data_IF_109895470357
#
_entry.id   IF_109895470357
#
_cell.length_a   1.000
_cell.length_b   1.000
_cell.length_c   1.000
_cell.angle_alpha   90.00
_cell.angle_beta   90.00
_cell.angle_gamma   90.00
#
_symmetry.space_group_name_H-M   'P 1'
#
loop_
_entity.id
_entity.type
_entity.pdbx_description
1 polymer ?
#
# COMPACT_ATOMS: atom_id res chain seq x y z
N UNK A 1 16.00 -36.57 23.31
CA UNK A 1 17.11 -35.20 23.78
C UNK A 1 16.20 -34.28 23.31
N UNK A 2 14.98 -33.56 23.28
CA UNK A 2 14.96 -32.35 23.20
C UNK A 2 14.98 -31.68 22.49
N UNK A 3 16.03 -30.80 20.92
CA UNK A 3 16.40 -30.07 20.57
C UNK A 3 16.09 -28.59 20.42
N UNK A 4 16.53 -27.43 21.01
CA UNK A 4 15.92 -26.34 21.46
C UNK A 4 16.63 -25.38 20.46
N UNK A 5 15.73 -24.57 19.28
CA UNK A 5 16.51 -24.10 18.54
C UNK A 5 15.70 -22.78 18.58
N UNK A 6 16.52 -21.60 18.55
CA UNK A 6 16.16 -20.18 18.89
C UNK A 6 16.38 -19.33 17.62
N UNK A 7 15.05 -19.02 17.44
CA UNK A 7 15.45 -18.00 15.35
C UNK A 7 14.70 -16.36 15.37
N UNK A 8 15.56 -15.17 14.97
CA UNK A 8 14.51 -14.24 14.60
C UNK A 8 13.25 -14.63 14.00
N UNK A 9 12.46 -13.94 13.45
CA UNK A 9 11.58 -13.67 12.77
C UNK A 9 12.19 -13.68 10.85
N UNK A 10 13.23 -12.77 11.07
CA UNK A 10 13.96 -12.34 10.04
C UNK A 10 14.80 -14.26 9.20
N UNK A 11 14.88 -14.78 10.41
CA UNK A 11 15.82 -16.03 9.70
C UNK A 11 14.98 -17.13 9.71
N UNK A 12 13.51 -17.12 10.56
CA UNK A 12 12.95 -18.24 9.91
C UNK A 12 12.64 -19.10 8.95
N UNK A 13 12.61 -18.18 7.78
CA UNK A 13 12.29 -19.03 6.58
C UNK A 13 13.42 -19.30 5.78
N UNK A 14 14.39 -19.54 6.71
CA UNK A 14 16.37 -19.79 5.57
C UNK A 14 16.38 -21.14 7.04
N UNK A 15 15.55 -21.07 7.87
CA UNK A 15 15.46 -22.57 8.46
C UNK A 15 14.57 -23.36 8.26
N UNK A 16 13.19 -22.65 8.04
CA UNK A 16 12.44 -23.75 7.65
C UNK A 16 12.74 -25.17 6.76
N UNK A 17 13.56 -25.34 5.55
CA UNK A 17 14.03 -26.34 5.04
C UNK A 17 14.96 -26.94 5.90
N UNK A 18 15.20 -26.85 7.01
CA UNK A 18 16.43 -27.89 8.00
C UNK A 18 15.48 -28.15 8.71
N UNK A 19 14.30 -27.60 9.47
CA UNK A 19 13.71 -27.67 10.68
C UNK A 19 12.83 -29.14 10.13
N UNK A 20 12.55 -29.15 8.74
CA UNK A 20 11.43 -29.92 8.20
C UNK A 20 12.20 -31.54 8.23
N UNK A 21 13.62 -31.24 8.49
CA UNK A 21 14.26 -32.80 8.62
C UNK A 21 14.58 -33.34 10.12
N UNK A 22 14.05 -32.50 10.83
CA UNK A 22 14.47 -32.82 12.89
C UNK A 22 12.75 -33.06 13.10
N UNK A 23 12.58 -34.42 13.52
CA UNK A 23 11.51 -34.74 14.30
C UNK A 23 11.16 -34.61 15.80
N UNK A 24 12.02 -34.02 16.49
CA UNK A 24 12.01 -33.60 17.76
C UNK A 24 12.74 -32.46 18.20
N UNK A 25 11.94 -31.55 18.23
CA UNK A 25 12.33 -29.87 18.33
C UNK A 25 11.22 -28.84 18.61
N UNK A 26 11.90 -28.08 19.52
CA UNK A 26 10.95 -26.90 20.38
C UNK A 26 11.64 -25.61 19.58
N UNK A 27 10.70 -24.60 18.99
CA UNK A 27 10.76 -23.57 17.94
C UNK A 27 10.74 -22.49 19.02
N UNK A 28 11.44 -21.44 18.89
CA UNK A 28 11.41 -20.70 19.81
C UNK A 28 11.41 -19.23 19.03
N UNK A 29 10.63 -18.40 18.70
CA UNK A 29 10.66 -17.39 17.90
C UNK A 29 10.85 -15.67 18.68
N UNK A 30 12.10 -15.59 18.22
CA UNK A 30 12.44 -13.62 19.15
C UNK A 30 11.60 -12.44 17.83
N UNK A 31 10.51 -11.64 17.78
CA UNK A 31 10.25 -11.02 17.15
C UNK A 31 11.29 -9.81 16.80
N UNK A 32 11.73 -9.95 15.53
CA UNK A 32 12.35 -8.86 14.98
C UNK A 32 12.00 -7.26 15.62
N UNK A 33 11.88 -6.88 16.91
CA UNK A 33 11.86 -5.39 17.35
C UNK A 33 12.77 -5.20 18.05
N UNK A 34 14.31 -4.80 17.47
CA UNK A 34 14.97 -3.44 17.98
C UNK A 34 16.28 -3.88 18.38
N UNK A 35 16.88 -4.85 18.12
CA UNK A 35 18.38 -4.73 18.89
C UNK A 35 19.46 -3.27 18.35
N UNK A 36 19.20 -2.77 19.61
CA UNK A 36 20.42 -1.76 19.67
C UNK A 36 21.17 -2.78 20.10
N UNK A 37 22.20 -2.98 19.79
CA UNK A 37 23.88 -2.73 20.19
C UNK A 37 23.79 -4.09 21.52
N UNK A 38 23.02 -4.69 21.92
CA UNK A 38 22.91 -5.53 23.41
C UNK A 38 23.21 -6.59 22.93
N UNK A 39 23.31 -7.60 22.17
CA UNK A 39 23.47 -9.01 22.33
C UNK A 39 24.46 -9.80 21.53
N UNK A 40 25.08 -9.01 20.89
CA UNK A 40 26.70 -9.48 20.53
C UNK A 40 27.75 -10.35 21.77
N UNK A 41 27.40 -10.38 22.76
CA UNK A 41 28.60 -10.68 23.77
C UNK A 41 28.21 -12.25 23.66
N UNK A 42 27.92 -13.39 23.37
CA UNK A 42 28.39 -14.47 23.17
C UNK A 42 27.53 -14.82 21.81
N UNK A 43 28.62 -15.46 21.07
CA UNK A 43 29.50 -16.55 21.11
C UNK A 43 30.07 -15.74 19.84
N UNK A 44 31.55 -15.34 20.26
CA UNK A 44 32.70 -15.29 19.03
C UNK A 44 33.74 -16.72 19.49
N UNK A 45 33.54 -17.09 18.13
CA UNK A 45 35.11 -18.26 18.40
C UNK A 45 35.56 -17.98 16.65
N UNK A 46 36.38 -16.88 16.52
CA UNK A 46 37.62 -16.91 15.68
C UNK A 46 37.32 -16.94 14.08
N UNK A 47 38.77 -16.30 13.86
CA UNK A 47 38.73 -14.76 13.71
C UNK A 47 39.31 -14.66 12.48
N UNK A 48 39.38 -13.28 12.23
CA UNK A 48 40.08 -12.27 11.16
C UNK A 48 40.90 -12.26 9.84
N UNK A 49 40.28 -11.36 8.72
CA UNK A 49 41.06 -10.22 8.79
C UNK A 49 40.53 -9.48 7.34
N UNK A 50 40.26 -8.13 7.18
CA UNK A 50 39.46 -7.18 6.49
C UNK A 50 39.95 -6.56 5.47
N UNK A 51 38.88 -6.39 4.11
CA UNK A 51 39.49 -5.42 3.13
C UNK A 51 38.05 -4.64 2.67
N UNK A 52 37.89 -3.21 1.99
CA UNK A 52 37.32 -2.39 2.47
C UNK A 52 35.89 -2.15 1.89
N UNK A 53 35.24 -1.06 2.79
CA UNK A 53 34.13 -0.57 2.02
C UNK A 53 34.35 0.50 0.78
N UNK A 54 33.78 -0.28 -0.07
CA UNK A 54 33.39 0.76 -0.99
C UNK A 54 32.08 0.82 -0.72
N UNK A 55 31.61 2.48 -0.57
CA UNK A 55 30.19 2.53 -0.51
C UNK A 55 30.23 3.43 -1.84
N UNK A 56 28.93 2.64 -3.15
CA UNK A 56 28.66 3.51 -4.33
C UNK A 56 26.86 3.93 -3.57
N UNK A 57 27.14 4.83 -2.74
CA UNK A 57 25.84 5.73 -2.52
C UNK A 57 25.15 6.36 -4.03
N UNK A 58 24.70 5.01 -4.55
CA UNK A 58 23.78 6.07 -5.77
C UNK A 58 22.62 6.45 -4.73
N UNK A 59 22.64 7.72 -4.15
CA UNK A 59 22.04 8.98 -4.56
C UNK A 59 21.15 9.40 -5.30
N UNK A 60 20.78 8.76 -6.18
CA UNK A 60 19.50 9.71 -7.10
C UNK A 60 19.17 11.15 -6.04
N UNK A 61 19.62 11.67 -6.37
CA UNK A 61 18.61 12.87 -5.56
C UNK A 61 17.50 13.00 -6.09
N UNK A 62 16.41 13.27 -5.03
CA UNK A 62 15.11 13.85 -5.47
C UNK A 62 15.51 15.10 -5.98
N UNK A 63 15.05 15.31 -7.47
CA UNK A 63 14.73 16.97 -7.66
C UNK A 63 13.96 17.59 -6.74
N UNK A 64 14.41 18.27 -6.43
CA UNK A 64 13.87 19.30 -5.48
C UNK A 64 12.56 19.73 -6.38
N UNK A 65 11.50 19.13 -6.56
CA UNK A 65 10.20 19.85 -6.78
C UNK A 65 9.55 20.10 -5.55
N UNK A 66 8.80 21.38 -5.75
CA UNK A 66 8.13 22.13 -4.52
C UNK A 66 7.48 20.97 -3.83
N UNK A 67 8.05 20.86 -2.09
CA UNK A 67 7.21 19.98 -1.08
C UNK A 67 5.70 20.30 -1.55
N UNK A 68 5.33 21.22 -1.93
CA UNK A 68 3.98 21.76 -1.74
C UNK A 68 3.17 22.46 -3.41
N UNK A 69 2.45 21.71 -3.37
CA UNK A 69 1.16 22.50 -4.83
C UNK A 69 0.19 23.01 -4.29
N UNK A 70 0.18 23.95 -5.13
CA UNK A 70 -0.97 25.45 -4.96
C UNK A 70 -2.57 24.64 -5.23
N UNK A 71 -3.41 25.08 -4.82
CA UNK A 71 -4.91 24.35 -5.39
C UNK A 71 -5.15 24.71 -6.83
N UNK A 72 -4.50 25.67 -7.70
CA UNK A 72 -4.75 25.66 -8.61
C UNK A 72 -3.73 24.39 -9.80
N UNK A 73 -2.90 24.27 -9.46
CA UNK A 73 -1.92 22.65 -9.70
C UNK A 73 -2.72 22.06 -9.44
N UNK A 74 -3.29 21.50 -8.11
CA UNK A 74 -4.34 20.45 -7.80
C UNK A 74 -5.42 20.67 -8.54
N UNK A 75 -6.30 21.55 -8.96
CA UNK A 75 -7.67 21.92 -10.13
C UNK A 75 -7.69 21.04 -10.95
N UNK A 76 -5.90 21.33 -11.88
CA UNK A 76 -5.51 20.90 -12.86
C UNK A 76 -5.49 19.64 -12.98
N UNK A 77 -4.87 19.58 -12.10
CA UNK A 77 -4.49 17.04 -11.56
C UNK A 77 -5.40 16.52 -11.72
N UNK A 78 -6.50 16.82 -11.03
CA UNK A 78 -8.15 15.96 -10.55
C UNK A 78 -9.30 16.56 -12.24
N UNK A 79 -8.70 17.60 -12.53
CA UNK A 79 -9.96 18.21 -13.71
C UNK A 79 -10.93 18.77 -12.93
N UNK A 80 -10.70 19.66 -12.16
CA UNK A 80 -11.89 20.15 -11.08
C UNK A 80 -11.88 21.60 -11.69
N UNK A 81 -13.32 22.05 -11.98
CA UNK A 81 -13.71 23.26 -12.28
C UNK A 81 -13.57 24.55 -10.99
N UNK A 82 -13.66 24.26 -10.01
CA UNK A 82 -13.68 25.55 -8.94
C UNK A 82 -12.88 24.72 -7.53
N UNK A 83 -12.36 25.62 -6.97
CA UNK A 83 -11.38 25.55 -6.05
C UNK A 83 -11.72 25.26 -4.74
N UNK A 84 -13.34 25.48 -4.71
CA UNK A 84 -13.81 25.06 -3.24
C UNK A 84 -13.77 23.42 -3.23
N UNK A 85 -14.63 22.79 -4.67
CA UNK A 85 -14.53 21.63 -4.96
C UNK A 85 -12.79 20.67 -4.62
N UNK A 86 -12.13 21.22 -4.76
CA UNK A 86 -10.23 20.74 -4.31
C UNK A 86 -10.27 21.15 -2.60
N UNK A 87 -10.78 21.92 -2.14
CA UNK A 87 -10.86 22.14 -0.42
C UNK A 87 -11.70 20.94 -0.02
N UNK A 88 -12.61 20.87 -0.51
CA UNK A 88 -13.87 19.75 0.00
C UNK A 88 -13.05 18.24 0.06
N UNK A 89 -12.35 18.06 -1.43
CA UNK A 89 -11.67 16.64 -1.68
C UNK A 89 -10.67 16.66 -0.76
N UNK A 90 -9.72 17.66 -0.35
CA UNK A 90 -8.32 17.61 0.44
C UNK A 90 -9.09 17.50 2.05
N UNK A 91 -9.69 17.59 2.36
CA UNK A 91 -10.43 17.89 3.52
C UNK A 91 -11.05 16.18 3.33
N UNK A 92 -11.66 15.88 3.13
CA UNK A 92 -12.62 14.08 2.75
C UNK A 92 -11.46 13.21 2.76
N UNK A 93 -9.95 13.45 1.79
CA UNK A 93 -8.44 12.98 2.16
C UNK A 93 -7.78 13.20 3.27
N UNK A 94 -7.80 14.18 4.39
CA UNK A 94 -7.49 14.41 5.73
C UNK A 94 -5.73 14.80 5.50
N UNK A 95 -5.89 15.46 4.20
CA UNK A 95 -4.85 16.37 3.51
C UNK A 95 -4.86 17.50 4.21
N UNK A 96 -3.94 18.27 5.31
CA UNK A 96 -4.03 19.63 5.41
C UNK A 96 -3.21 20.64 4.69
N UNK A 97 -4.58 21.04 5.12
CA UNK A 97 -3.76 23.07 4.06
C UNK A 97 -2.92 24.20 4.64
N UNK A 98 -2.06 23.61 4.25
CA UNK A 98 -0.69 25.06 4.72
C UNK A 98 -1.19 25.84 3.89
N UNK A 99 -1.74 27.40 4.72
CA UNK A 99 -2.30 28.63 4.03
C UNK A 99 -0.58 29.31 4.11
N UNK A 100 -0.18 29.96 2.59
CA UNK A 100 0.97 31.10 2.63
C UNK A 100 0.96 31.91 1.76
N UNK A 101 0.34 32.87 2.81
CA UNK A 101 -0.19 34.27 2.51
C UNK A 101 -1.97 34.35 2.17
N UNK A 102 -2.43 34.50 0.91
CA UNK A 102 -3.79 34.09 0.49
C UNK A 102 -4.19 33.29 -0.16
N UNK A 103 -3.11 31.67 -0.58
CA UNK A 103 -2.98 30.92 -1.48
C UNK A 103 -3.22 29.49 -0.26
N UNK A 104 -4.13 28.86 -0.76
CA UNK A 104 -3.71 27.22 -0.30
C UNK A 104 -2.82 26.66 -1.18
N UNK A 105 -1.76 25.91 -0.25
CA UNK A 105 -1.27 24.56 -0.35
C UNK A 105 -1.16 23.63 -0.20
N UNK A 106 -0.76 21.99 -0.20
CA UNK A 106 -1.13 21.04 -0.14
C UNK A 106 0.46 20.53 -0.13
N UNK A 107 0.77 19.42 0.67
CA UNK A 107 1.70 18.37 0.22
C UNK A 107 1.64 17.76 -0.91
N UNK A 108 2.92 17.64 -1.87
CA UNK A 108 2.62 17.60 -3.32
C UNK A 108 2.53 15.67 -3.15
N UNK A 109 3.46 15.04 -2.36
CA UNK A 109 3.92 13.83 -1.93
C UNK A 109 2.41 13.17 -1.79
N UNK A 110 1.61 13.50 -0.67
CA UNK A 110 -0.07 13.40 -0.62
C UNK A 110 -0.83 13.52 -1.44
N UNK A 111 -0.73 14.57 -2.60
CA UNK A 111 -1.67 15.00 -3.51
C UNK A 111 -1.09 14.17 -4.25
N UNK A 112 -0.41 13.42 -5.02
CA UNK A 112 0.41 12.42 -6.16
C UNK A 112 0.00 10.86 -5.64
N UNK A 113 0.00 11.16 -4.21
CA UNK A 113 -0.45 9.39 -3.50
C UNK A 113 -2.12 9.25 -3.73
N UNK A 114 -2.81 10.13 -3.43
CA UNK A 114 -4.45 10.32 -3.36
C UNK A 114 -4.60 10.24 -5.09
N UNK A 115 -3.71 10.92 -6.31
CA UNK A 115 -4.07 10.83 -7.92
C UNK A 115 -3.95 9.75 -8.24
N UNK A 116 -2.82 8.83 -7.74
CA UNK A 116 -2.89 7.23 -7.92
C UNK A 116 -3.94 6.37 -7.41
N UNK A 117 -4.27 6.41 -6.12
CA UNK A 117 -5.68 5.78 -5.41
C UNK A 117 -6.45 5.87 -6.72
N UNK A 118 -6.90 7.52 -6.76
CA UNK A 118 -7.97 7.40 -8.04
C UNK A 118 -7.64 6.73 -9.56
N UNK A 119 -6.59 6.75 -10.14
CA UNK A 119 -6.28 5.85 -11.44
C UNK A 119 -6.37 4.58 -10.77
N UNK A 120 -6.37 3.98 -9.77
CA UNK A 120 -6.04 2.26 -9.33
C UNK A 120 -7.91 1.87 -8.75
N UNK A 121 -8.31 2.96 -8.91
CA UNK A 121 -10.04 2.79 -8.23
C UNK A 121 -11.05 3.60 -8.84
N UNK A 122 -11.77 2.51 -9.12
CA UNK A 122 -13.61 3.18 -10.14
C UNK A 122 -14.04 3.28 -8.74
N UNK A 123 -14.84 4.64 -9.30
CA UNK A 123 -16.45 4.63 -8.57
C UNK A 123 -17.40 3.62 -9.01
N UNK A 124 -18.49 3.76 -7.88
CA UNK A 124 -19.49 2.51 -8.19
C UNK A 124 -19.88 2.72 -9.27
N UNK A 125 -20.20 3.62 -10.53
CA UNK A 125 -20.63 3.67 -10.98
C UNK A 125 -20.13 3.26 -12.94
N UNK A 126 -18.71 3.95 -12.46
CA UNK A 126 -17.37 3.22 -13.76
C UNK A 126 -17.68 1.58 -13.49
N UNK A 127 -17.29 1.39 -11.96
CA UNK A 127 -17.31 -0.23 -12.16
C UNK A 127 -18.22 -1.00 -12.25
N UNK A 128 -19.52 -0.87 -12.38
CA UNK A 128 -20.79 -1.27 -12.85
C UNK A 128 -21.10 -1.37 -14.02
N UNK A 129 -20.70 -0.30 -15.22
CA UNK A 129 -20.40 0.01 -16.67
C UNK A 129 -19.27 -1.05 -16.81
N UNK A 130 -17.96 -1.13 -16.32
CA UNK A 130 -16.61 -1.66 -16.64
C UNK A 130 -17.34 -3.70 -16.62
N UNK A 131 -18.12 -3.95 -15.85
CA UNK A 131 -18.69 -5.03 -15.46
C UNK A 131 -19.94 -5.73 -16.37
N UNK A 132 -20.51 -4.42 -16.70
CA UNK A 132 -21.63 -4.94 -18.10
C UNK A 132 -23.32 -4.66 -17.15
N UNK A 133 -23.02 -4.27 -15.64
CA UNK A 133 -24.05 -3.65 -14.68
C UNK A 133 -25.05 -2.71 -15.28
N UNK A 134 -26.15 -2.60 -15.41
CA UNK A 134 -27.05 -1.78 -15.93
C UNK A 134 -27.68 -1.18 -14.73
N UNK A 135 -27.62 -1.01 -13.55
CA UNK A 135 -27.97 -1.25 -12.53
C UNK A 135 -26.42 -0.91 -11.34
N UNK A 136 -26.13 -0.14 -10.64
CA UNK A 136 -25.22 -0.34 -10.31
C UNK A 136 -25.48 -1.02 -8.57
N UNK A 137 -26.65 -1.14 -8.26
CA UNK A 137 -26.91 -1.25 -6.97
C UNK A 137 -27.04 -2.99 -6.90
N UNK A 138 -26.94 -3.33 -8.33
CA UNK A 138 -26.84 -4.85 -8.64
C UNK A 138 -25.56 -4.82 -8.95
N UNK A 139 -24.40 -4.96 -9.05
CA UNK A 139 -22.82 -5.06 -8.88
C UNK A 139 -22.23 -4.30 -7.11
N UNK A 140 -23.09 -3.59 -6.40
CA UNK A 140 -22.96 -4.05 -4.91
C UNK A 140 -23.58 -5.16 -4.15
N UNK A 141 -24.89 -5.69 -4.51
CA UNK A 141 -24.95 -6.94 -4.12
C UNK A 141 -24.21 -7.91 -4.46
N UNK A 142 -23.92 -8.25 -5.45
CA UNK A 142 -23.16 -9.43 -6.04
C UNK A 142 -21.29 -9.47 -5.19
N UNK A 143 -21.06 -8.19 -5.36
CA UNK A 143 -19.69 -7.53 -4.47
C UNK A 143 -19.62 -7.97 -3.44
N UNK A 144 -20.56 -7.88 -2.73
CA UNK A 144 -21.14 -7.95 -1.31
C UNK A 144 -21.32 -9.29 -0.91
N UNK A 145 -22.28 -10.10 -1.75
CA UNK A 145 -21.79 -12.00 -1.49
C UNK A 145 -20.47 -12.68 -1.48
N UNK A 146 -19.72 -11.86 -2.48
CA UNK A 146 -18.07 -12.51 -2.62
C UNK A 146 -17.29 -11.88 -1.67
N UNK A 147 -17.80 -10.95 -0.75
CA UNK A 147 -17.22 -10.31 0.36
C UNK A 147 -15.55 -9.61 -0.49
N UNK A 148 -16.00 -8.74 -1.73
CA UNK A 148 -14.79 -7.97 -2.50
C UNK A 148 -15.26 -6.90 -1.65
N UNK A 149 -14.27 -6.14 -0.81
CA UNK A 149 -14.73 -5.09 0.06
C UNK A 149 -14.30 -3.75 -0.36
N UNK A 150 -15.08 -2.78 -0.68
CA UNK A 150 -14.98 -1.40 -1.25
C UNK A 150 -13.42 -0.53 -0.50
N UNK A 151 -12.70 0.21 -1.01
CA UNK A 151 -11.63 1.13 -0.15
C UNK A 151 -12.57 2.54 -0.59
N UNK A 152 -12.14 2.96 0.73
CA UNK A 152 -12.88 4.62 1.13
C UNK A 152 -11.25 5.56 0.52
N UNK A 153 -11.52 6.40 -0.52
CA UNK A 153 -10.83 7.10 -0.94
C UNK A 153 -11.60 8.58 -0.85
N UNK A 154 -10.76 9.33 -0.40
CA UNK A 154 -11.46 10.65 -0.06
C UNK A 154 -13.24 10.94 0.15
N UNK A 155 -13.17 9.96 0.68
CA UNK A 155 -14.41 9.56 1.72
C UNK A 155 -15.56 9.09 0.49
N UNK A 156 -15.03 8.72 -0.32
CA UNK A 156 -16.24 7.77 -1.28
C UNK A 156 -15.48 6.54 -1.95
N UNK A 157 -16.71 5.64 -1.60
CA UNK A 157 -16.53 4.27 -1.71
C UNK A 157 -16.34 4.07 -3.04
N UNK A 158 -14.95 3.09 -2.97
CA UNK A 158 -14.20 3.33 -4.72
C UNK A 158 -13.73 1.67 -4.40
N UNK A 159 -13.90 0.87 -5.96
CA UNK A 159 -13.15 -0.34 -5.77
C UNK A 159 -12.06 -0.83 -6.94
N UNK A 160 -11.25 -1.01 -6.22
CA UNK A 160 -9.82 -1.54 -6.78
C UNK A 160 -9.75 -1.96 -8.44
N UNK A 161 -9.12 -1.40 -9.17
CA UNK A 161 -9.19 -2.53 -10.55
C UNK A 161 -9.30 -4.11 -10.64
N UNK A 162 -8.20 -4.40 -9.78
CA UNK A 162 -7.93 -5.78 -9.78
C UNK A 162 -9.00 -6.50 -8.92
N UNK A 163 -9.73 -5.90 -8.11
CA UNK A 163 -10.63 -6.98 -7.42
C UNK A 163 -12.05 -6.61 -8.93
N UNK A 164 -12.10 -5.64 -9.37
CA UNK A 164 -12.93 -5.70 -10.23
C UNK A 164 -12.72 -7.05 -11.34
N UNK A 165 -11.79 -7.18 -11.94
CA UNK A 165 -11.48 -7.94 -12.77
C UNK A 165 -11.65 -9.41 -12.34
N UNK A 166 -10.89 -9.72 -10.77
CA UNK A 166 -11.06 -10.55 -10.57
C UNK A 166 -12.52 -11.29 -10.52
N UNK A 167 -13.42 -10.46 -9.99
CA UNK A 167 -15.07 -10.33 -9.88
C UNK A 167 -15.47 -11.04 -11.14
N UNK A 168 -15.05 -10.16 -12.50
CA UNK A 168 -15.54 -10.82 -13.75
C UNK A 168 -15.22 -12.17 -14.01
N UNK A 169 -14.05 -12.45 -13.84
CA UNK A 169 -13.34 -13.99 -14.06
C UNK A 169 -14.27 -14.97 -13.32
N UNK A 170 -14.49 -14.73 -12.03
CA UNK A 170 -15.41 -15.67 -11.41
C UNK A 170 -16.83 -15.77 -11.35
N UNK A 171 -17.38 -14.67 -12.28
CA UNK A 171 -18.61 -14.56 -12.41
C UNK A 171 -18.91 -15.10 -13.67
N UNK A 172 -17.72 -15.93 -14.46
CA UNK A 172 -17.81 -16.40 -15.44
C UNK A 172 -18.72 -15.92 -17.05
N UNK A 173 -18.99 -16.55 -17.53
CA UNK A 173 -19.66 -15.76 -19.18
C UNK A 173 -20.99 -15.42 -18.74
N UNK A 174 -21.23 -14.07 -18.80
CA UNK A 174 -22.84 -14.09 -18.53
C UNK A 174 -23.32 -14.12 -19.53
N UNK A 175 -23.93 -15.19 -19.62
CA UNK A 175 -25.34 -15.19 -20.54
C UNK A 175 -26.19 -14.18 -19.98
N UNK A 176 -25.96 -13.17 -21.65
CA UNK A 176 -26.67 -12.16 -21.79
C UNK A 176 -28.43 -13.00 -22.17
N UNK A 177 -29.28 -13.17 -21.12
CA UNK A 177 -30.03 -13.41 -21.54
C UNK A 177 -31.23 -11.96 -22.31
N UNK A 178 -30.96 -11.71 -23.39
CA UNK A 178 -31.91 -10.98 -23.92
C UNK A 178 -33.60 -11.66 -23.70
#
# INVERSE_FOLDING_TARGET
MATQIQCTSAELPNLMPLLATLTDFTLNVIPAAITTAAQAAQAVVQPAVPAPVVQVAAHVAPVEQSSTVSTTEVMDLFDYASPQSVHDLMERAEIPVVQRGRTNHYDRAKVLALKKLYSETFSLSEASELVGYKNPSGLLLHIGQRRITPTMVAGHMRFRVKDLEQFEKLRGPVRRRW
#
